data_IF_024727799047
#
_entry.id   IF_024727799047
#
_cell.length_a   1.000
_cell.length_b   1.000
_cell.length_c   1.000
_cell.angle_alpha   90.00
_cell.angle_beta   90.00
_cell.angle_gamma   90.00
#
_symmetry.space_group_name_H-M   'P 1'
#
loop_
_entity.id
_entity.type
_entity.pdbx_description
1 polymer ?
#
# COMPACT_ATOMS: atom_id res chain seq x y z
N UNK A 1 1.10 -6.73 -0.19
CA UNK A 1 -0.10 -6.15 -0.23
C UNK A 1 -1.39 -6.57 -1.27
N UNK A 2 -2.00 -6.47 -0.81
CA UNK A 2 -2.95 -6.79 -1.71
C UNK A 2 -4.53 -5.72 -2.42
N UNK A 3 -4.72 -5.09 -3.27
CA UNK A 3 -4.92 -3.97 -4.00
C UNK A 3 -6.24 -4.62 -4.59
N UNK A 4 -7.79 -4.08 -4.58
CA UNK A 4 -8.76 -4.86 -5.34
C UNK A 4 -9.23 -3.56 -6.01
N UNK A 5 -9.69 -4.05 -7.87
CA UNK A 5 -9.93 -3.12 -8.85
C UNK A 5 -10.81 -3.58 -9.24
N UNK A 6 -12.36 -2.79 -8.93
CA UNK A 6 -13.76 -3.66 -9.26
C UNK A 6 -13.73 -2.73 -11.10
N UNK A 7 -14.66 -3.33 -11.72
CA UNK A 7 -14.83 -3.22 -13.55
C UNK A 7 -16.45 -3.14 -13.45
N UNK A 8 -17.39 -2.54 -13.73
CA UNK A 8 -18.76 -2.72 -13.66
C UNK A 8 -19.48 -2.43 -14.87
N UNK A 9 -19.58 -3.11 -15.69
CA UNK A 9 -20.61 -2.63 -16.70
C UNK A 9 -22.21 -3.08 -16.60
N UNK A 10 -22.40 -1.23 -16.51
CA UNK A 10 -24.30 -1.28 -16.50
C UNK A 10 -24.77 -0.61 -17.89
N UNK A 11 -26.15 -0.66 -17.41
CA UNK A 11 -26.50 -0.38 -18.56
C UNK A 11 -26.87 1.21 -18.61
N UNK A 12 -26.95 1.65 -19.82
CA UNK A 12 -26.80 3.13 -20.53
C UNK A 12 -28.09 3.66 -21.31
N UNK A 13 -28.29 4.53 -21.66
CA UNK A 13 -29.41 5.48 -22.29
C UNK A 13 -28.94 4.84 -23.58
N UNK A 14 -28.06 4.53 -24.06
CA UNK A 14 -27.60 4.43 -25.54
C UNK A 14 -27.41 2.94 -26.00
N UNK A 15 -27.33 2.03 -24.88
CA UNK A 15 -27.21 0.17 -24.77
C UNK A 15 -26.40 -0.09 -23.90
N UNK A 16 -26.13 -1.28 -23.85
CA UNK A 16 -25.40 -2.03 -22.57
C UNK A 16 -23.72 -1.41 -22.35
N UNK A 17 -22.94 -1.24 -21.86
CA UNK A 17 -21.81 -1.13 -21.53
C UNK A 17 -21.29 -3.10 -21.55
N UNK A 18 -20.45 -3.44 -22.63
CA UNK A 18 -19.68 -4.54 -22.73
C UNK A 18 -18.40 -4.80 -22.16
N UNK A 19 -18.29 -6.04 -21.48
CA UNK A 19 -16.70 -6.23 -21.38
C UNK A 19 -16.09 -6.94 -22.40
N UNK A 20 -15.10 -6.62 -23.47
CA UNK A 20 -14.87 -6.99 -24.47
C UNK A 20 -13.24 -7.15 -24.65
N UNK A 21 -12.48 -7.82 -25.28
CA UNK A 21 -11.02 -7.33 -25.65
C UNK A 21 -10.78 -6.97 -27.02
N UNK A 22 -11.96 -6.37 -27.44
CA UNK A 22 -12.14 -6.04 -28.56
C UNK A 22 -12.05 -4.23 -28.31
N UNK A 23 -11.00 -3.41 -27.95
CA UNK A 23 -10.96 -2.29 -27.86
C UNK A 23 -10.34 -1.47 -28.35
N UNK A 24 -10.97 -0.14 -28.93
CA UNK A 24 -10.49 0.63 -30.23
C UNK A 24 -9.44 1.19 -29.60
N UNK A 25 -8.53 1.36 -31.11
CA UNK A 25 -7.15 1.88 -30.70
C UNK A 25 -6.08 1.62 -29.38
N UNK A 26 -6.24 0.26 -29.59
CA UNK A 26 -5.25 -0.12 -28.61
C UNK A 26 -4.54 -1.69 -29.49
N UNK A 27 -2.85 -1.82 -29.41
CA UNK A 27 -1.92 -2.46 -29.66
C UNK A 27 -2.42 -3.90 -29.34
N UNK A 28 -1.72 -5.24 -30.22
CA UNK A 28 -1.98 -6.26 -29.95
C UNK A 28 -1.24 -6.34 -28.95
N UNK A 29 -0.13 -5.77 -28.72
CA UNK A 29 1.41 -5.97 -27.84
C UNK A 29 0.52 -5.75 -26.02
N UNK A 30 -0.20 -4.53 -25.99
CA UNK A 30 -0.88 -3.97 -25.16
C UNK A 30 -2.11 -5.21 -24.39
N UNK A 31 -2.38 -6.07 -25.22
CA UNK A 31 -3.24 -7.20 -25.09
C UNK A 31 -3.21 -8.96 -24.85
N UNK A 32 -2.15 -9.14 -24.67
CA UNK A 32 -1.12 -10.13 -25.16
C UNK A 32 -1.47 -11.15 -23.61
N UNK A 33 -1.46 -9.77 -22.38
CA UNK A 33 -2.51 -10.71 -21.10
C UNK A 33 -3.69 -10.72 -21.15
N UNK A 34 -4.86 -10.22 -21.49
CA UNK A 34 -6.06 -10.35 -21.80
C UNK A 34 -6.58 -11.31 -22.83
N UNK A 35 -7.45 -12.38 -21.69
CA UNK A 35 -8.23 -13.69 -22.42
C UNK A 35 -9.31 -13.12 -23.31
N UNK A 36 -9.91 -14.10 -23.69
CA UNK A 36 -10.88 -13.80 -24.71
C UNK A 36 -12.25 -12.86 -24.76
N UNK A 37 -12.46 -13.00 -23.21
CA UNK A 37 -13.43 -12.25 -22.51
C UNK A 37 -13.28 -11.01 -22.58
N UNK A 38 -11.68 -10.46 -22.59
CA UNK A 38 -11.46 -9.09 -22.19
C UNK A 38 -10.96 -9.01 -21.06
N UNK A 39 -10.54 -10.14 -20.31
CA UNK A 39 -10.33 -9.70 -18.96
C UNK A 39 -8.76 -10.41 -19.03
N UNK A 40 -7.84 -9.52 -18.15
CA UNK A 40 -6.93 -9.97 -17.78
C UNK A 40 -6.66 -11.61 -17.38
N UNK A 41 -5.46 -11.97 -17.45
CA UNK A 41 -5.00 -13.73 -17.05
C UNK A 41 -4.65 -13.56 -15.42
N UNK A 42 -4.87 -14.82 -14.24
CA UNK A 42 -4.02 -15.23 -12.75
C UNK A 42 -2.79 -14.96 -13.55
N UNK A 43 -1.78 -14.50 -12.87
CA UNK A 43 -0.60 -14.30 -12.53
C UNK A 43 0.45 -13.76 -13.36
N UNK A 44 -0.12 -12.65 -14.34
CA UNK A 44 -0.09 -12.12 -15.29
C UNK A 44 0.68 -10.68 -14.57
N UNK A 45 2.09 -10.44 -14.76
CA UNK A 45 2.47 -8.89 -13.82
C UNK A 45 2.10 -7.72 -14.83
N UNK A 46 1.45 -6.33 -13.78
CA UNK A 46 0.99 -5.64 -14.70
C UNK A 46 1.43 -4.38 -13.89
N UNK A 47 1.53 -2.96 -14.68
CA UNK A 47 2.19 -1.85 -14.20
C UNK A 47 1.09 -0.63 -14.82
N UNK A 48 1.34 0.15 -14.54
CA UNK A 48 0.82 1.89 -14.29
C UNK A 48 0.73 1.84 -15.64
N UNK A 49 -1.39 1.97 -16.09
CA UNK A 49 -1.20 1.97 -17.07
C UNK A 49 -1.68 0.75 -18.29
N UNK A 50 -1.74 -0.73 -17.50
CA UNK A 50 -2.14 -1.01 -18.35
C UNK A 50 -3.76 -2.21 -18.10
N UNK A 51 -4.21 -2.43 -18.47
CA UNK A 51 -5.42 -2.68 -19.22
C UNK A 51 -5.58 -4.16 -18.61
N UNK A 52 -6.76 -3.86 -16.96
CA UNK A 52 -7.26 -5.02 -16.17
C UNK A 52 -8.51 -5.63 -17.10
N UNK A 53 -9.42 -4.58 -17.17
CA UNK A 53 -10.31 -5.43 -18.11
C UNK A 53 -11.23 -4.37 -19.47
N UNK A 54 -11.17 -4.91 -20.08
CA UNK A 54 -11.31 -4.36 -21.58
C UNK A 54 -12.90 -4.12 -21.44
N UNK A 55 -13.71 -2.50 -21.41
CA UNK A 55 -14.77 -2.25 -21.64
C UNK A 55 -14.89 -1.23 -22.73
N UNK A 56 -16.09 -1.32 -23.48
CA UNK A 56 -16.30 -0.26 -24.34
C UNK A 56 -17.70 0.11 -24.05
N UNK A 57 -17.69 1.33 -24.08
CA UNK A 57 -19.09 2.08 -23.46
C UNK A 57 -19.90 3.01 -24.99
N UNK A 58 -21.11 2.94 -25.27
CA UNK A 58 -21.91 3.26 -27.05
C UNK A 58 -21.68 5.07 -26.26
N UNK A 59 -21.24 5.28 -27.65
CA UNK A 59 -20.98 6.78 -27.65
C UNK A 59 -22.64 7.24 -29.02
N UNK A 60 -22.88 8.40 -28.06
CA UNK A 60 -23.74 8.95 -28.80
C UNK A 60 -22.98 9.84 -29.98
N UNK A 61 -24.32 10.04 -31.24
CA UNK A 61 -23.82 10.91 -32.05
C UNK A 61 -23.11 12.15 -31.89
N UNK A 62 -23.11 12.98 -30.97
CA UNK A 62 -22.71 14.39 -30.85
C UNK A 62 -21.87 14.35 -30.51
N UNK A 63 -20.61 13.07 -30.04
CA UNK A 63 -19.65 12.68 -28.91
C UNK A 63 -18.15 12.35 -30.26
N UNK A 64 -18.80 12.21 -31.46
CA UNK A 64 -17.71 12.21 -32.34
C UNK A 64 -16.73 13.34 -32.58
N UNK A 65 -15.40 12.88 -32.54
CA UNK A 65 -14.60 14.31 -33.44
C UNK A 65 -14.46 14.59 -34.09
N UNK A 66 -13.68 15.65 -34.76
CA UNK A 66 -14.12 16.49 -36.09
C UNK A 66 -13.23 15.40 -37.16
N UNK A 67 -12.43 14.75 -36.84
CA UNK A 67 -11.46 13.62 -37.31
C UNK A 67 -12.39 12.42 -37.43
N UNK A 68 -13.18 11.41 -36.88
CA UNK A 68 -13.85 10.72 -36.49
C UNK A 68 -15.25 11.00 -37.65
N UNK A 69 -15.57 12.24 -37.85
CA UNK A 69 -16.97 13.12 -38.47
C UNK A 69 -16.58 12.65 -39.90
N UNK A 70 -14.98 13.18 -40.31
CA UNK A 70 -14.10 13.23 -41.45
C UNK A 70 -13.99 11.70 -42.18
N UNK A 71 -13.26 10.93 -41.14
CA UNK A 71 -13.17 10.12 -41.31
C UNK A 71 -14.92 8.80 -42.03
N UNK A 72 -15.72 8.72 -41.39
CA UNK A 72 -16.73 8.55 -41.92
C UNK A 72 -17.34 8.95 -43.01
N UNK A 73 -17.21 10.09 -43.23
CA UNK A 73 -17.69 11.05 -44.56
C UNK A 73 -17.13 10.38 -45.93
N UNK A 74 -15.68 10.38 -45.50
CA UNK A 74 -14.54 10.30 -46.63
C UNK A 74 -14.65 8.34 -46.99
N UNK A 75 -14.85 7.88 -45.93
CA UNK A 75 -14.74 6.04 -46.17
C UNK A 75 -16.02 5.53 -46.09
N UNK A 76 -16.99 5.98 -46.04
CA UNK A 76 -18.30 5.11 -45.52
C UNK A 76 -18.19 3.95 -44.14
N UNK A 77 -16.97 3.92 -43.88
CA UNK A 77 -17.16 3.59 -42.58
C UNK A 77 -17.70 3.42 -41.09
N UNK A 78 -18.43 2.72 -40.85
CA UNK A 78 -18.75 2.65 -39.01
C UNK A 78 -17.77 2.79 -38.63
N UNK A 79 -17.28 4.39 -37.90
CA UNK A 79 -16.98 4.57 -36.95
C UNK A 79 -17.07 3.65 -35.99
N UNK A 80 -16.27 2.85 -35.04
CA UNK A 80 -17.06 2.36 -33.75
C UNK A 80 -17.40 2.98 -33.13
N UNK A 81 -19.04 2.64 -33.01
CA UNK A 81 -20.34 3.73 -32.18
C UNK A 81 -19.58 3.03 -30.83
N UNK A 82 -18.39 3.05 -30.51
CA UNK A 82 -17.84 2.68 -28.99
C UNK A 82 -16.47 3.52 -28.26
N UNK A 83 -16.65 3.75 -27.27
CA UNK A 83 -15.34 4.62 -26.60
C UNK A 83 -14.79 3.59 -26.02
N UNK A 84 -13.94 3.11 -25.31
CA UNK A 84 -12.84 2.99 -24.72
C UNK A 84 -12.96 3.88 -23.23
N UNK A 85 -13.44 2.51 -22.44
CA UNK A 85 -13.89 3.05 -20.96
C UNK A 85 -13.32 1.86 -19.82
N UNK A 86 -12.10 0.76 -20.66
CA UNK A 86 -11.44 0.10 -19.91
C UNK A 86 -11.31 0.63 -18.60
N UNK A 87 -11.07 -0.56 -17.36
CA UNK A 87 -10.43 -0.60 -16.37
C UNK A 87 -8.79 -0.90 -16.49
N UNK A 88 -8.03 0.72 -16.32
CA UNK A 88 -6.31 0.48 -16.32
C UNK A 88 -5.68 0.41 -15.03
N UNK A 89 -4.61 -0.04 -14.53
CA UNK A 89 -4.01 0.45 -13.66
C UNK A 89 -3.61 1.42 -12.77
N UNK A 90 -4.28 2.13 -12.30
CA UNK A 90 -3.46 3.72 -11.23
C UNK A 90 -2.67 3.58 -11.64
N UNK A 91 -2.20 5.36 -12.01
CA UNK A 91 -0.77 5.64 -11.31
C UNK A 91 -0.12 4.99 -10.24
N UNK A 92 0.76 4.50 -10.42
CA UNK A 92 1.97 4.32 -9.30
C UNK A 92 1.81 3.52 -8.67
N UNK A 93 0.40 2.40 -9.13
CA UNK A 93 0.07 0.69 -8.69
C UNK A 93 1.00 0.12 -9.83
N UNK A 94 1.62 -1.40 -9.26
CA UNK A 94 1.90 -2.16 -10.00
C UNK A 94 2.01 -3.34 -9.43
N UNK A 95 2.43 -4.78 -9.81
CA UNK A 95 1.93 -6.05 -9.18
C UNK A 95 1.93 -7.40 -10.61
N UNK A 96 1.34 -8.18 -9.21
CA UNK A 96 0.66 -9.71 -9.61
C UNK A 96 -0.87 -9.86 -9.91
N UNK A 97 -1.34 -10.27 -10.73
CA UNK A 97 -2.28 -10.69 -10.53
C UNK A 97 -3.14 -12.19 -10.25
N UNK A 98 -3.07 -11.71 -8.36
CA UNK A 98 -3.46 -13.32 -7.37
C UNK A 98 -4.93 -14.08 -7.80
N UNK A 99 -5.94 -13.33 -7.98
CA UNK A 99 -7.30 -13.55 -8.32
C UNK A 99 -8.42 -12.67 -8.86
N UNK A 100 -9.31 -13.32 -9.74
CA UNK A 100 -10.23 -12.71 -10.53
C UNK A 100 -11.63 -13.65 -10.55
N UNK A 101 -12.32 -12.11 -10.23
CA UNK A 101 -14.10 -12.44 -10.05
C UNK A 101 -14.45 -12.00 -10.55
N UNK A 102 -15.23 -12.73 -11.27
CA UNK A 102 -16.54 -12.52 -12.67
C UNK A 102 -17.92 -13.03 -11.92
N UNK A 103 -18.76 -11.79 -11.44
CA UNK A 103 -20.29 -11.66 -10.84
C UNK A 103 -20.92 -11.45 -12.15
N UNK A 104 -22.21 -12.44 -12.70
CA UNK A 104 -22.91 -12.04 -14.08
C UNK A 104 -24.56 -12.25 -13.24
N UNK A 105 -25.37 -11.01 -13.79
CA UNK A 105 -26.54 -11.53 -13.59
C UNK A 105 -27.38 -12.83 -14.16
N UNK A 106 -27.01 -12.83 -15.22
CA UNK A 106 -27.56 -14.21 -15.99
C UNK A 106 -27.37 -15.24 -14.68
N UNK A 107 -26.32 -15.46 -13.74
CA UNK A 107 -25.58 -16.59 -13.22
C UNK A 107 -26.46 -16.50 -11.61
N UNK A 108 -27.38 -15.43 -11.70
CA UNK A 108 -27.84 -14.91 -10.36
C UNK A 108 -27.62 -14.13 -9.27
N UNK A 109 -26.31 -14.31 -9.48
CA UNK A 109 -25.25 -13.01 -8.86
C UNK A 109 -26.30 -11.71 -7.95
N UNK A 110 -26.44 -11.58 -6.82
CA UNK A 110 -26.84 -9.98 -6.54
C UNK A 110 -25.83 -9.17 -7.01
N UNK A 111 -26.47 -8.71 -7.75
CA UNK A 111 -25.58 -6.86 -8.31
C UNK A 111 -26.29 -5.94 -8.29
N UNK A 112 -26.04 -4.65 -7.59
CA UNK A 112 -26.72 -3.45 -8.04
C UNK A 112 -27.12 -3.30 -9.32
N UNK A 113 -28.65 -1.96 -9.20
CA UNK A 113 -29.48 -2.28 -10.04
C UNK A 113 -28.64 -1.37 -11.25
N UNK A 114 -28.99 -2.04 -12.69
CA UNK A 114 -28.32 -1.31 -13.81
C UNK A 114 -26.84 -2.27 -13.99
N UNK A 115 -26.44 -3.09 -13.14
CA UNK A 115 -25.37 -3.58 -13.97
C UNK A 115 -25.76 -5.09 -13.96
N UNK A 116 -25.03 -5.67 -15.39
CA UNK A 116 -25.16 -6.68 -15.89
C UNK A 116 -23.76 -7.56 -15.42
N UNK A 117 -22.69 -6.70 -15.64
CA UNK A 117 -21.65 -7.63 -14.80
C UNK A 117 -20.69 -6.87 -14.09
N UNK A 118 -19.73 -7.57 -13.25
CA UNK A 118 -19.01 -6.84 -12.50
C UNK A 118 -17.96 -8.09 -12.08
N UNK A 119 -16.01 -7.48 -12.48
CA UNK A 119 -14.86 -8.32 -12.76
C UNK A 119 -14.60 -7.37 -11.34
N UNK A 120 -13.60 -8.24 -11.11
CA UNK A 120 -13.29 -7.60 -9.18
C UNK A 120 -11.51 -8.58 -9.21
N UNK A 121 -10.53 -7.55 -9.83
CA UNK A 121 -9.48 -8.07 -10.63
C UNK A 121 -8.52 -7.55 -8.82
N UNK A 122 -7.85 -8.93 -8.07
CA UNK A 122 -6.65 -8.64 -6.73
C UNK A 122 -5.38 -8.50 -7.57
N UNK A 123 -4.59 -7.69 -7.11
CA UNK A 123 -3.36 -7.63 -7.74
C UNK A 123 -2.78 -7.66 -6.36
N UNK A 124 -1.76 -8.23 -6.26
CA UNK A 124 -0.59 -8.38 -4.98
C UNK A 124 0.76 -7.75 -5.22
N UNK A 125 1.26 -7.18 -4.19
CA UNK A 125 2.72 -6.58 -4.56
C UNK A 125 3.48 -6.88 -3.50
N UNK A 126 4.49 -7.03 -3.48
CA UNK A 126 5.78 -7.33 -2.22
C UNK A 126 6.35 -5.94 -1.51
N UNK A 127 5.71 -5.14 -1.17
CA UNK A 127 6.44 -3.62 -0.28
C UNK A 127 7.31 -4.03 0.96
N UNK A 128 8.37 -4.06 0.60
CA UNK A 128 9.24 -3.60 1.66
C UNK A 128 9.23 -2.34 2.58
N UNK A 129 9.16 -2.75 3.75
CA UNK A 129 9.46 -1.36 4.35
C UNK A 129 10.42 -0.13 3.86
N UNK A 130 10.51 0.77 3.57
CA UNK A 130 10.91 2.07 3.49
C UNK A 130 10.71 3.23 4.27
N UNK A 131 11.91 4.10 3.81
CA UNK A 131 11.91 5.22 4.46
C UNK A 131 10.25 5.99 4.00
N UNK A 132 9.60 6.35 5.51
CA UNK A 132 8.37 7.39 5.65
C UNK A 132 7.54 6.02 5.86
N UNK A 133 7.50 4.87 5.81
CA UNK A 133 6.23 3.83 6.24
C UNK A 133 6.30 4.08 7.62
N UNK A 134 5.03 3.98 8.22
CA UNK A 134 4.76 3.78 9.63
C UNK A 134 4.69 2.90 9.98
N UNK A 135 5.23 2.48 11.47
CA UNK A 135 5.29 1.11 12.13
C UNK A 135 4.75 1.59 14.06
N UNK A 136 4.49 0.85 14.45
CA UNK A 136 4.06 0.99 15.95
C UNK A 136 4.12 -0.56 16.65
N UNK A 137 4.44 -0.14 17.79
CA UNK A 137 4.46 -1.49 18.72
C UNK A 137 2.71 -1.89 19.00
N UNK A 138 2.73 -2.71 20.73
CA UNK A 138 1.58 -2.84 20.85
C UNK A 138 1.17 -1.69 22.38
N UNK A 139 2.38 -0.69 22.43
CA UNK A 139 1.74 0.04 23.90
C UNK A 139 1.60 1.44 23.49
N UNK A 140 1.12 1.88 22.01
CA UNK A 140 0.26 3.17 21.59
C UNK A 140 1.88 4.08 20.79
N UNK A 141 3.46 3.22 21.43
CA UNK A 141 4.08 3.64 20.70
C UNK A 141 4.27 3.57 18.78
N UNK A 142 4.23 4.83 18.18
CA UNK A 142 4.15 4.81 17.11
C UNK A 142 5.33 5.46 16.77
N UNK A 143 5.95 5.39 15.27
CA UNK A 143 6.88 6.28 14.68
C UNK A 143 6.90 5.86 12.98
N UNK A 144 7.32 6.85 12.71
CA UNK A 144 7.52 6.86 11.19
C UNK A 144 9.45 6.20 10.43
N UNK A 145 9.82 5.38 9.37
CA UNK A 145 11.33 4.92 9.72
C UNK A 145 11.89 6.04 9.18
N UNK A 146 12.58 6.86 9.45
CA UNK A 146 13.87 7.70 9.33
C UNK A 146 14.95 7.29 8.13
N UNK A 147 15.47 6.07 8.27
CA UNK A 147 16.27 5.44 7.55
C UNK A 147 16.77 4.45 7.46
N UNK A 148 17.38 3.40 6.70
CA UNK A 148 17.23 2.23 6.52
C UNK A 148 18.87 2.02 6.14
N UNK A 149 19.26 1.79 6.62
CA UNK A 149 20.97 1.37 6.98
C UNK A 149 21.37 -0.03 6.73
N UNK A 150 22.45 -0.24 6.24
CA UNK A 150 23.24 -1.66 5.19
C UNK A 150 23.30 -2.47 6.62
N UNK A 151 22.93 -3.10 6.98
CA UNK A 151 23.20 -4.44 8.17
C UNK A 151 24.81 -4.02 8.62
N UNK A 152 25.80 -3.91 7.83
CA UNK A 152 27.23 -3.46 8.40
C UNK A 152 27.72 -2.20 9.39
N UNK A 153 26.21 -1.02 9.05
CA UNK A 153 26.30 -0.15 9.65
C UNK A 153 25.13 0.12 10.73
N UNK A 154 24.65 -0.92 11.32
CA UNK A 154 24.06 -1.12 12.51
C UNK A 154 24.59 -1.04 13.27
N UNK A 155 24.46 -0.80 14.79
CA UNK A 155 24.92 -1.04 16.15
C UNK A 155 24.85 -2.75 16.36
N UNK A 156 25.59 -3.11 16.89
CA UNK A 156 25.76 -4.57 17.27
C UNK A 156 26.07 -5.23 18.40
N UNK A 157 25.33 -6.23 19.09
CA UNK A 157 25.64 -6.92 20.26
C UNK A 157 27.53 -7.19 20.30
N UNK A 158 27.76 -7.77 21.76
CA UNK A 158 29.16 -8.20 21.83
C UNK A 158 29.46 -10.16 20.93
N UNK A 159 28.56 -10.49 21.18
CA UNK A 159 28.44 -11.44 20.09
C UNK A 159 28.26 -11.50 18.59
N UNK A 160 28.76 -10.38 18.10
CA UNK A 160 28.36 -9.88 16.82
C UNK A 160 26.87 -9.58 15.94
N UNK A 161 26.05 -9.62 16.40
CA UNK A 161 24.37 -9.78 16.03
C UNK A 161 24.81 -8.14 16.09
N UNK A 162 24.02 -7.80 14.74
CA UNK A 162 23.59 -6.39 14.77
C UNK A 162 22.14 -6.22 15.13
N UNK A 163 21.73 -5.31 15.23
CA UNK A 163 20.31 -4.58 15.87
C UNK A 163 19.65 -4.42 14.28
N UNK A 164 18.24 -5.20 14.25
CA UNK A 164 17.28 -4.96 13.14
C UNK A 164 16.59 -3.85 13.22
N UNK A 165 16.53 -3.30 14.70
CA UNK A 165 15.72 -1.32 14.62
C UNK A 165 16.02 -0.87 16.03
N UNK A 166 16.65 0.07 15.74
CA UNK A 166 17.24 1.50 16.63
C UNK A 166 15.63 2.35 16.57
N UNK A 167 15.15 2.35 18.20
CA UNK A 167 14.17 3.59 18.71
C UNK A 167 14.87 4.84 19.30
N UNK A 168 14.19 6.07 19.18
CA UNK A 168 14.46 7.21 19.83
C UNK A 168 13.85 7.07 21.19
N UNK A 169 14.46 7.07 22.07
CA UNK A 169 14.22 6.90 23.58
C UNK A 169 13.04 8.20 24.37
N UNK A 170 13.18 9.22 23.96
CA UNK A 170 12.53 10.34 23.91
C UNK A 170 10.86 10.52 23.46
N UNK A 171 10.26 9.29 22.91
CA UNK A 171 9.38 8.78 22.62
C UNK A 171 8.62 8.24 23.69
N UNK A 172 9.67 7.73 25.17
CA UNK A 172 8.94 7.07 25.85
C UNK A 172 8.53 7.98 27.16
N UNK A 173 9.44 9.17 27.75
CA UNK A 173 9.25 9.88 29.11
C UNK A 173 7.90 10.57 28.97
N UNK A 174 7.80 11.56 28.26
CA UNK A 174 6.47 12.20 28.13
C UNK A 174 5.24 11.94 27.89
N UNK A 175 5.16 9.93 27.19
CA UNK A 175 4.07 9.24 26.69
C UNK A 175 3.56 8.27 28.14
N UNK A 176 4.75 7.91 29.05
CA UNK A 176 4.25 7.47 30.11
C UNK A 176 3.91 6.11 29.64
N UNK A 177 4.48 5.35 28.74
CA UNK A 177 4.12 3.82 28.19
C UNK A 177 4.96 3.27 28.48
N UNK A 178 5.69 2.79 29.53
CA UNK A 178 6.68 2.02 30.42
C UNK A 178 6.64 0.85 29.84
N UNK A 179 5.49 0.42 29.69
CA UNK A 179 4.74 -1.60 28.99
C UNK A 179 5.78 -1.34 28.11
N UNK A 180 6.15 -0.51 27.14
CA UNK A 180 7.16 -1.17 25.94
C UNK A 180 8.61 -1.44 26.56
N UNK A 181 9.06 -1.05 27.57
CA UNK A 181 10.53 -1.57 28.00
C UNK A 181 10.51 -2.27 28.55
N UNK A 182 9.53 -2.76 29.66
CA UNK A 182 9.15 -3.95 29.81
C UNK A 182 9.06 -5.45 29.13
N UNK A 183 8.14 -4.61 28.15
CA UNK A 183 8.27 -5.69 27.09
C UNK A 183 9.76 -6.01 26.64
N UNK A 184 10.80 -5.29 26.29
CA UNK A 184 11.58 -5.33 25.84
C UNK A 184 12.62 -6.40 26.60
N UNK A 185 12.77 -5.85 27.74
CA UNK A 185 13.35 -6.61 28.93
C UNK A 185 13.05 -7.99 28.89
N UNK A 186 11.86 -8.52 29.10
CA UNK A 186 10.85 -9.98 29.29
C UNK A 186 11.40 -10.48 27.70
N UNK A 187 11.30 -9.88 26.32
CA UNK A 187 11.31 -10.47 25.40
C UNK A 187 12.27 -11.15 25.19
N UNK A 188 13.56 -10.39 25.81
CA UNK A 188 15.20 -10.58 25.53
C UNK A 188 15.45 -11.91 26.29
N UNK A 189 14.57 -11.82 27.61
CA UNK A 189 14.66 -12.97 28.35
C UNK A 189 14.13 -14.06 27.81
N UNK A 190 12.91 -14.24 27.14
CA UNK A 190 12.25 -14.88 26.51
C UNK A 190 12.83 -15.32 25.62
N UNK A 191 13.60 -14.95 24.60
CA UNK A 191 13.89 -15.36 23.67
C UNK A 191 15.30 -16.18 23.33
N UNK A 192 16.19 -16.10 24.87
CA UNK A 192 16.79 -16.56 25.07
C UNK A 192 16.66 -18.02 26.08
N UNK A 193 15.63 -18.37 26.44
CA UNK A 193 15.59 -19.21 27.43
C UNK A 193 14.13 -20.41 26.56
N UNK A 194 13.80 -19.34 25.29
CA UNK A 194 12.44 -20.31 24.39
C UNK A 194 11.60 -20.24 24.78
N UNK A 195 11.35 -19.53 25.63
CA UNK A 195 9.59 -19.20 26.25
C UNK A 195 8.85 -18.48 25.36
N UNK A 196 7.96 -19.16 25.36
CA UNK A 196 6.49 -17.85 24.65
C UNK A 196 5.53 -17.32 25.86
N UNK A 197 5.69 -16.14 26.37
CA UNK A 197 4.94 -15.64 27.38
C UNK A 197 3.69 -14.91 27.25
N UNK A 198 2.32 -15.24 28.01
CA UNK A 198 1.47 -14.45 27.75
C UNK A 198 0.89 -13.68 29.33
N UNK A 199 0.74 -12.43 28.94
CA UNK A 199 0.72 -11.48 29.65
C UNK A 199 -0.59 -10.59 29.28
N UNK A 200 -1.80 -11.37 30.45
CA UNK A 200 -3.05 -10.57 30.10
C UNK A 200 -2.93 -9.50 30.93
N UNK A 201 -3.95 -8.23 30.69
CA UNK A 201 -4.05 -6.91 31.14
C UNK A 201 -3.94 -6.79 32.19
N UNK A 202 -4.49 -7.56 34.02
CA UNK A 202 -4.42 -7.57 34.79
C UNK A 202 -3.96 -8.73 36.03
N UNK A 203 -3.30 -9.44 34.92
CA UNK A 203 -2.42 -10.46 35.29
C UNK A 203 -0.91 -10.93 34.72
N UNK A 204 -0.58 -9.70 34.86
CA UNK A 204 1.02 -9.72 33.95
C UNK A 204 2.03 -9.98 35.12
N UNK A 205 3.58 -9.80 34.65
CA UNK A 205 4.02 -9.95 35.09
C UNK A 205 4.76 -8.85 36.03
N UNK A 206 5.42 -8.84 37.14
CA UNK A 206 5.88 -7.85 37.74
C UNK A 206 7.10 -7.58 37.71
N UNK A 207 7.87 -6.49 37.75
CA UNK A 207 8.86 -5.94 37.85
C UNK A 207 10.03 -6.64 38.12
N UNK A 208 9.81 -7.44 39.35
CA UNK A 208 10.88 -8.37 39.95
C UNK A 208 11.25 -9.26 39.18
N UNK A 209 9.53 -10.02 38.86
CA UNK A 209 9.86 -10.96 38.21
C UNK A 209 10.95 -10.87 36.45
N UNK A 210 10.75 -10.14 36.11
CA UNK A 210 11.17 -9.41 34.91
C UNK A 210 12.72 -9.36 35.11
N UNK A 211 13.19 -8.74 36.41
CA UNK A 211 14.24 -8.54 36.30
C UNK A 211 15.35 -10.17 36.78
N UNK A 212 14.32 -11.36 37.24
CA UNK A 212 14.96 -12.80 37.25
C UNK A 212 14.80 -13.26 36.67
N UNK A 213 14.23 -12.91 35.42
CA UNK A 213 14.08 -14.14 34.29
C UNK A 213 14.77 -13.25 33.57
N UNK A 214 15.67 -11.85 33.38
CA UNK A 214 16.91 -11.50 32.97
C UNK A 214 18.45 -12.47 33.62
N UNK A 215 18.02 -12.49 34.71
CA UNK A 215 19.08 -13.05 35.18
C UNK A 215 19.11 -14.42 35.25
N UNK A 216 18.38 -15.25 35.03
CA UNK A 216 17.88 -16.35 34.68
C UNK A 216 18.11 -16.67 33.12
N UNK A 217 18.21 -15.95 32.14
CA UNK A 217 18.85 -16.02 31.25
C UNK A 217 20.34 -15.78 31.28
N UNK A 218 20.92 -15.34 32.02
CA UNK A 218 22.29 -14.67 31.83
C UNK A 218 22.39 -13.40 31.52
N UNK A 219 21.56 -12.32 32.04
CA UNK A 219 21.63 -10.92 31.49
C UNK A 219 21.78 -10.12 32.77
N UNK A 220 22.15 -8.61 32.39
CA UNK A 220 22.49 -7.98 33.72
C UNK A 220 20.81 -7.42 34.05
N UNK A 221 20.41 -7.60 35.50
CA UNK A 221 18.91 -7.33 35.97
C UNK A 221 18.89 -5.90 35.30
N UNK A 222 19.56 -5.02 35.07
CA UNK A 222 19.06 -3.70 34.19
C UNK A 222 18.44 -3.87 33.03
N UNK A 223 18.55 -4.81 32.32
CA UNK A 223 18.41 -5.19 31.13
C UNK A 223 19.08 -4.29 30.03
N UNK A 224 20.33 -3.97 30.54
CA UNK A 224 21.05 -2.69 29.57
C UNK A 224 22.67 -3.79 29.12
N UNK A 225 22.93 -3.27 27.91
CA UNK A 225 24.46 -4.02 27.31
C UNK A 225 25.46 -3.25 26.99
N UNK A 226 26.27 -3.44 26.69
CA UNK A 226 27.29 -2.84 25.86
C UNK A 226 27.00 -3.26 24.22
N UNK A 227 27.22 -1.79 23.55
CA UNK A 227 26.75 -1.96 22.14
C UNK A 227 28.03 -1.35 21.52
N UNK A 228 28.45 -1.74 20.57
CA UNK A 228 29.25 -1.19 19.77
C UNK A 228 28.59 -0.44 18.20
N UNK A 229 29.60 0.34 17.72
CA UNK A 229 29.23 1.19 16.34
C UNK A 229 29.54 0.57 15.56
N UNK A 230 28.41 -0.05 14.39
CA UNK A 230 29.08 -0.94 13.30
C UNK A 230 29.85 -0.21 12.07
N UNK A 231 29.82 1.44 12.26
CA UNK A 231 30.96 1.97 11.23
C UNK A 231 32.47 2.04 11.78
N UNK A 232 32.27 2.23 13.24
CA UNK A 232 33.56 2.65 13.82
C UNK A 232 34.12 1.75 14.56
N UNK A 233 33.24 0.16 14.73
CA UNK A 233 33.62 -0.82 15.86
C UNK A 233 33.82 -0.37 16.98
N UNK A 234 34.10 1.15 17.87
CA UNK A 234 33.80 1.34 18.71
C UNK A 234 32.45 0.95 20.10
N UNK A 235 32.68 0.80 21.35
CA UNK A 235 31.69 0.99 22.24
C UNK A 235 31.21 1.95 22.31
N UNK A 236 29.88 2.08 22.23
CA UNK A 236 29.15 3.07 23.25
C UNK A 236 29.89 3.84 24.65
N UNK A 237 29.50 4.48 24.94
CA UNK A 237 30.15 5.63 26.46
C UNK A 237 29.27 5.14 27.14
N UNK A 238 27.80 4.24 26.80
CA UNK A 238 27.12 3.63 28.05
C UNK A 238 26.58 2.64 27.71
N UNK A 239 25.65 1.91 28.26
CA UNK A 239 25.23 0.48 28.00
C UNK A 239 23.82 1.16 27.79
N UNK A 240 23.27 0.11 26.96
CA UNK A 240 21.88 0.94 25.78
C UNK A 240 21.29 -0.34 26.44
N UNK A 241 19.48 -0.30 26.38
CA UNK A 241 18.94 -1.10 26.55
C UNK A 241 18.62 -1.87 25.30
N UNK A 242 18.80 -2.91 25.32
CA UNK A 242 18.29 -3.83 23.87
C UNK A 242 17.26 -5.30 24.61
N UNK A 243 16.90 -5.77 23.84
CA UNK A 243 15.87 -6.53 23.58
C UNK A 243 14.87 -6.96 22.60
N UNK A 244 13.75 -7.80 23.11
CA UNK A 244 12.93 -8.15 21.61
C UNK A 244 11.71 -7.29 22.07
N UNK A 245 10.85 -7.11 20.59
CA UNK A 245 9.49 -5.99 21.05
C UNK A 245 8.63 -6.36 19.59
N UNK A 246 7.59 -6.69 19.61
CA UNK A 246 6.97 -6.95 18.78
C UNK A 246 6.48 -6.00 18.11
N UNK A 247 6.69 -5.18 16.78
CA UNK A 247 6.84 -4.34 16.56
C UNK A 247 5.41 -4.37 14.86
N UNK A 248 4.17 -3.80 14.57
CA UNK A 248 3.46 -3.93 13.67
C UNK A 248 3.96 -2.85 12.74
N UNK A 249 3.88 -3.36 11.62
CA UNK A 249 3.59 -2.34 9.96
C UNK A 249 2.15 -2.19 9.44
N UNK A 250 2.38 -1.13 9.73
CA UNK A 250 0.79 0.09 9.86
C UNK A 250 0.33 0.00 8.31
N UNK A 251 -0.79 -0.15 7.89
CA UNK A 251 -1.09 0.44 6.14
C UNK A 251 -0.93 1.49 6.00
N UNK A 252 -0.28 2.31 6.90
CA UNK A 252 -0.01 4.06 6.76
C UNK A 252 1.73 4.01 5.67
N UNK A 253 1.33 3.06 4.45
CA UNK A 253 2.64 3.22 3.56
C UNK A 253 2.57 4.58 2.84
N UNK A 254 3.92 5.21 2.70
CA UNK A 254 4.37 6.45 2.20
C UNK A 254 4.36 5.94 0.20
N UNK A 255 4.30 5.15 -0.36
CA UNK A 255 3.83 4.87 -1.91
C UNK A 255 2.74 5.19 -1.84
N UNK A 256 1.66 4.85 -0.76
CA UNK A 256 -0.05 5.34 -1.14
C UNK A 256 -0.39 6.87 -1.16
N UNK A 257 0.52 6.95 0.12
CA UNK A 257 0.05 8.69 0.23
C UNK A 257 1.14 10.10 -0.62
N UNK A 258 2.41 9.57 -1.18
CA UNK A 258 2.96 10.44 -1.80
C UNK A 258 2.46 10.41 -3.51
N UNK A 259 1.99 12.54 -3.82
CA UNK A 259 1.03 12.73 -4.67
C UNK A 259 1.56 13.86 -5.29
N UNK A 260 2.05 13.84 -6.36
CA UNK A 260 2.53 15.61 -7.32
C UNK A 260 1.96 15.70 -8.78
N UNK A 261 1.50 16.74 -8.58
CA UNK A 261 0.82 17.11 -10.07
C UNK A 261 1.20 18.36 -11.05
N UNK A 262 1.44 18.14 -12.17
CA UNK A 262 1.75 19.26 -12.89
C UNK A 262 0.22 19.93 -13.66
N UNK A 263 -0.16 19.30 -14.67
CA UNK A 263 -1.92 19.25 -14.93
C UNK A 263 -2.14 17.68 -15.16
N UNK A 264 -3.81 18.25 -14.74
CA UNK A 264 -4.63 17.14 -14.44
C UNK A 264 -5.94 17.69 -14.74
N UNK A 265 -7.09 17.04 -13.88
CA UNK A 265 -8.26 17.22 -14.44
C UNK A 265 -8.98 18.41 -13.64
N UNK A 266 -9.97 19.24 -14.01
CA UNK A 266 -10.44 20.26 -13.43
C UNK A 266 -12.08 20.07 -13.01
N UNK A 267 -12.59 20.64 -12.07
CA UNK A 267 -14.21 20.54 -12.14
C UNK A 267 -14.62 21.48 -12.86
N UNK A 268 -16.04 20.75 -13.65
CA UNK A 268 -16.49 21.48 -14.23
C UNK A 268 -17.62 23.11 -14.07
N UNK A 269 -17.36 23.07 -12.88
CA UNK A 269 -18.21 23.94 -12.21
C UNK A 269 -17.18 25.28 -12.27
N UNK A 270 -16.38 24.81 -11.40
CA UNK A 270 -15.19 26.05 -10.79
C UNK A 270 -13.96 26.24 -11.73
N UNK A 271 -13.87 25.23 -12.54
CA UNK A 271 -12.74 25.29 -13.33
C UNK A 271 -11.73 24.91 -12.27
N UNK A 272 -11.35 24.97 -11.61
CA UNK A 272 -10.23 24.90 -10.16
C UNK A 272 -9.55 23.58 -10.14
N UNK A 273 -8.70 22.71 -9.83
CA UNK A 273 -7.79 21.33 -10.00
C UNK A 273 -8.85 20.52 -8.83
N UNK A 274 -8.91 19.51 -9.28
CA UNK A 274 -9.80 18.17 -8.15
C UNK A 274 -8.81 18.06 -6.89
N UNK A 275 -9.71 17.64 -6.15
CA UNK A 275 -8.69 17.32 -4.66
C UNK A 275 -8.22 15.85 -4.89
N UNK A 276 -7.17 15.53 -3.90
CA UNK A 276 -6.87 14.15 -3.65
C UNK A 276 -6.03 13.10 -4.97
N UNK A 277 -5.55 12.59 -4.13
CA UNK A 277 -4.11 11.48 -4.89
C UNK A 277 -5.33 10.96 -5.98
N UNK A 278 -6.30 10.12 -5.56
CA UNK A 278 -7.32 9.05 -6.03
C UNK A 278 -7.75 10.00 -7.65
N UNK A 279 -8.25 11.11 -7.63
CA UNK A 279 -8.66 12.15 -8.67
C UNK A 279 -7.38 12.90 -9.47
N UNK A 280 -5.85 12.37 -9.05
CA UNK A 280 -5.12 13.06 -9.58
C UNK A 280 -5.09 14.72 -9.88
N UNK A 281 -5.79 15.16 -8.09
CA UNK A 281 -5.58 16.17 -7.66
C UNK A 281 -4.77 17.36 -7.45
N UNK A 282 -4.78 18.56 -7.75
CA UNK A 282 -3.49 19.55 -6.83
C UNK A 282 -3.57 19.98 -5.13
N UNK A 283 -2.30 20.23 -4.75
CA UNK A 283 -3.15 20.69 -3.43
C UNK A 283 -3.34 22.09 -3.18
N UNK A 284 -3.79 22.60 -2.19
CA UNK A 284 -4.57 23.91 -2.28
C UNK A 284 -3.56 24.75 -2.03
N UNK A 285 -3.45 25.86 -2.01
CA UNK A 285 -2.59 27.01 -2.01
C UNK A 285 -3.62 28.22 -1.37
N UNK A 286 -3.94 27.47 -0.39
CA UNK A 286 -4.77 28.50 0.47
C UNK A 286 -4.50 30.19 1.00
N UNK A 287 -5.34 30.81 1.77
CA UNK A 287 -4.76 32.54 1.93
C UNK A 287 -3.91 31.96 2.91
N UNK A 288 -3.69 31.49 4.07
CA UNK A 288 -2.55 31.48 4.85
C UNK A 288 -1.09 31.24 4.32
N UNK A 289 -1.08 30.38 3.36
CA UNK A 289 -0.05 30.17 2.45
C UNK A 289 0.11 31.26 1.82
N UNK A 290 -0.41 32.33 1.28
CA UNK A 290 -0.61 33.00 0.53
C UNK A 290 0.21 34.19 1.37
N UNK A 291 -0.17 34.18 2.87
CA UNK A 291 0.36 35.47 3.61
C UNK A 291 2.42 34.98 4.48
N UNK A 292 2.23 33.37 4.06
CA UNK A 292 3.54 32.99 4.59
C UNK A 292 4.74 32.81 3.33
#
# INVERSE_FOLDING_TARGET
HIEEYECEARDTKLGPEEITRDIPNVSEDTLKNIDERGIIRIGAEVRSGDILVGKVTPKGETELTAEERLLRAIFGEKAREVRDTSLRVPHGEAGIIVDIKVFTRENGDDLNPGVNELVRCYIAQKRKISVGDKMAGRHGNKGVISRVLPEEDMPFLPDGRPLQICLNPLGVPSRMNIGQVLEVHLGWAASHLGWHIATPVFDGASQDEIKQCLVDAGFNANGKTVLYDGRTGEAFDNEVTVGIMYILKLAHLVDDKIHARSTGPYSLVTQQPLGGKAQFGGQRFGEMEVWA
#
